data_IF_095495440864
#
_entry.id   IF_095495440864
#
_cell.length_a   1.000
_cell.length_b   1.000
_cell.length_c   1.000
_cell.angle_alpha   90.00
_cell.angle_beta   90.00
_cell.angle_gamma   90.00
#
_symmetry.space_group_name_H-M   'P 1'
#
loop_
_entity.id
_entity.type
_entity.pdbx_description
1 polymer ?
#
# COMPACT_ATOMS: atom_id res chain seq x y z
N UNK A 1 -9.45 -27.92 3.43
CA UNK A 1 -8.71 -27.48 2.93
C UNK A 1 -8.94 -26.43 2.26
N UNK A 2 -7.92 -25.18 2.28
CA UNK A 2 -8.29 -24.30 1.04
C UNK A 2 -7.79 -24.47 -0.05
N UNK A 3 -8.70 -23.67 -1.10
CA UNK A 3 -8.16 -23.83 -2.57
C UNK A 3 -7.08 -23.03 -2.59
N UNK A 4 -6.46 -23.71 -4.42
CA UNK A 4 -5.31 -23.02 -4.38
C UNK A 4 -5.67 -21.22 -5.42
N UNK A 5 -6.75 -21.62 -5.08
CA UNK A 5 -7.11 -19.67 -5.35
C UNK A 5 -7.35 -19.27 -4.43
N UNK A 6 -7.83 -19.37 -2.86
CA UNK A 6 -7.82 -18.73 -1.54
C UNK A 6 -6.17 -18.53 -1.19
N UNK A 7 -5.42 -19.85 -1.23
CA UNK A 7 -3.96 -19.74 -0.99
C UNK A 7 -3.06 -18.23 -1.62
N UNK A 8 -3.30 -18.63 -3.10
CA UNK A 8 -2.78 -17.18 -3.98
C UNK A 8 -3.65 -16.01 -3.61
N UNK A 9 -4.72 -15.75 -3.04
CA UNK A 9 -5.26 -14.85 -2.39
C UNK A 9 -5.03 -14.01 -1.31
N UNK A 10 -4.80 -14.95 -0.41
CA UNK A 10 -4.46 -14.67 0.74
C UNK A 10 -2.68 -14.06 0.73
N UNK A 11 -2.07 -14.94 0.06
CA UNK A 11 -0.70 -14.42 -0.46
C UNK A 11 -0.62 -12.56 -0.94
N UNK A 12 -1.25 -12.52 -2.23
CA UNK A 12 -1.50 -11.33 -2.39
C UNK A 12 -2.06 -10.13 -1.31
N UNK A 13 -3.26 -10.65 -0.62
CA UNK A 13 -3.44 -9.65 0.62
C UNK A 13 -2.21 -9.44 1.28
N UNK A 14 -1.11 -10.21 1.82
CA UNK A 14 -0.44 -10.26 2.45
C UNK A 14 0.94 -9.40 2.00
N UNK A 15 0.86 -9.40 0.61
CA UNK A 15 1.92 -8.90 -0.42
C UNK A 15 1.43 -7.34 -0.52
N UNK A 16 0.41 -6.95 -0.57
CA UNK A 16 -0.17 -5.75 -0.38
C UNK A 16 -0.36 -4.93 0.89
N UNK A 17 -0.42 -5.63 1.81
CA UNK A 17 -0.43 -5.24 2.92
C UNK A 17 1.10 -4.71 3.52
N UNK A 18 1.68 -5.61 3.45
CA UNK A 18 3.62 -5.34 3.77
C UNK A 18 4.01 -3.75 2.92
N UNK A 19 3.55 -4.30 0.90
CA UNK A 19 4.06 -2.81 0.87
C UNK A 19 2.88 -1.77 1.14
N UNK A 20 2.06 -1.28 1.03
CA UNK A 20 1.24 -0.26 1.90
C UNK A 20 2.26 0.06 3.24
N UNK A 21 2.32 -0.93 4.31
CA UNK A 21 2.98 -0.17 5.35
C UNK A 21 4.57 0.05 5.10
N UNK A 22 5.48 -0.63 4.17
CA UNK A 22 6.67 -0.03 3.98
C UNK A 22 6.85 1.24 3.36
N UNK A 23 6.19 1.29 2.40
CA UNK A 23 5.83 2.89 1.44
C UNK A 23 5.18 3.67 2.32
N UNK A 24 4.12 3.66 3.50
CA UNK A 24 4.05 4.52 4.28
C UNK A 24 4.70 4.70 5.93
N UNK A 25 6.06 3.46 5.76
CA UNK A 25 7.05 4.34 6.63
C UNK A 25 8.13 5.15 5.76
N UNK A 26 8.09 5.15 4.73
CA UNK A 26 9.12 5.54 3.83
C UNK A 26 8.67 6.83 3.96
N UNK A 27 7.47 7.26 3.53
CA UNK A 27 6.67 8.19 3.65
C UNK A 27 6.87 9.70 4.89
N UNK A 28 7.45 10.51 4.36
CA UNK A 28 7.79 11.65 5.77
C UNK A 28 6.90 12.91 5.72
N UNK A 29 6.03 12.98 6.08
CA UNK A 29 4.99 14.26 6.17
C UNK A 29 5.83 16.05 6.55
N UNK A 30 7.19 15.82 6.80
CA UNK A 30 7.94 16.30 7.47
C UNK A 30 8.57 16.90 5.83
N UNK A 31 8.67 15.84 4.89
CA UNK A 31 9.18 16.23 3.24
C UNK A 31 8.53 16.86 2.71
N UNK A 32 7.16 16.89 3.03
CA UNK A 32 6.24 17.81 2.08
C UNK A 32 5.75 19.01 1.92
N UNK A 33 7.09 19.57 2.89
CA UNK A 33 7.35 20.96 2.61
C UNK A 33 8.44 21.29 2.52
N UNK A 34 9.19 20.28 1.94
CA UNK A 34 10.53 20.79 1.32
C UNK A 34 11.02 21.56 -0.11
N UNK A 35 11.63 22.50 -0.05
CA UNK A 35 12.21 23.14 -1.19
C UNK A 35 12.90 21.81 -2.10
N UNK A 36 13.35 21.14 -1.99
CA UNK A 36 14.21 20.54 -2.66
C UNK A 36 13.98 19.14 -3.10
N UNK A 37 13.64 19.50 -4.61
CA UNK A 37 12.38 18.87 -5.87
C UNK A 37 12.65 17.46 -5.29
N UNK A 38 14.00 17.09 -5.51
CA UNK A 38 14.65 15.68 -5.73
C UNK A 38 13.93 15.05 -4.16
N UNK A 39 14.25 15.58 -2.72
CA UNK A 39 13.85 14.99 -2.08
C UNK A 39 12.13 15.04 -1.88
N UNK A 40 11.72 16.19 -2.34
CA UNK A 40 9.99 16.32 -2.02
C UNK A 40 9.21 15.58 -3.23
N UNK A 41 10.07 14.89 -4.33
CA UNK A 41 9.47 14.26 -5.57
C UNK A 41 9.54 12.65 -4.83
N UNK A 42 11.02 12.12 -4.22
CA UNK A 42 10.88 11.23 -4.05
C UNK A 42 10.07 10.48 -2.83
N UNK A 43 9.31 11.54 -2.11
CA UNK A 43 8.45 11.81 -0.59
C UNK A 43 7.20 11.23 -1.41
N UNK A 44 7.15 12.31 -2.10
CA UNK A 44 5.66 12.19 -2.62
C UNK A 44 5.15 10.59 -3.43
N UNK A 45 6.39 10.03 -4.39
CA UNK A 45 6.24 9.19 -4.68
C UNK A 45 5.98 7.81 -3.53
N UNK A 46 6.78 7.90 -2.56
CA UNK A 46 6.27 6.83 -1.90
C UNK A 46 4.83 7.31 -1.17
N UNK A 47 4.51 8.23 -0.57
CA UNK A 47 3.37 8.42 -0.04
C UNK A 47 1.93 8.32 -1.44
N UNK A 48 2.08 8.18 -2.57
CA UNK A 48 1.34 7.73 -3.68
C UNK A 48 1.46 6.42 -4.29
N UNK A 49 2.37 5.07 -3.52
CA UNK A 49 2.43 4.67 -3.39
C UNK A 49 1.81 3.62 -1.94
N UNK A 50 1.54 4.01 -1.14
CA UNK A 50 1.16 4.05 0.23
C UNK A 50 -0.32 3.89 0.39
N UNK A 51 -0.48 5.16 -0.57
CA UNK A 51 -1.80 5.28 -0.62
C UNK A 51 -2.54 4.65 -1.94
N UNK A 52 -1.90 4.45 -2.73
CA UNK A 52 -2.32 3.12 -4.22
C UNK A 52 -2.48 1.67 -3.32
N UNK A 53 -1.81 0.93 -2.35
CA UNK A 53 -1.78 -0.05 -1.67
C UNK A 53 -2.68 0.08 -0.94
N UNK A 54 -2.73 0.62 0.66
CA UNK A 54 -3.77 1.29 1.16
C UNK A 54 -5.61 1.17 0.35
N UNK A 55 -5.65 1.48 -0.64
CA UNK A 55 -6.87 1.62 -1.44
C UNK A 55 -7.25 0.58 -1.82
N UNK A 56 -6.05 -0.17 -2.71
CA UNK A 56 -5.97 -1.70 -3.43
C UNK A 56 -6.92 -2.96 -1.88
N UNK A 57 -6.20 -2.33 -0.77
CA UNK A 57 -6.00 -3.09 0.23
C UNK A 57 -7.40 -3.36 0.52
N UNK A 58 -7.98 -2.05 1.33
CA UNK A 58 -10.12 -1.69 1.36
C UNK A 58 -10.38 -2.10 0.29
N UNK A 59 -10.24 -2.52 -1.05
CA UNK A 59 -11.34 -2.67 -2.28
C UNK A 59 -11.27 -3.87 -1.79
N UNK A 60 -9.84 -4.62 -1.95
CA UNK A 60 -9.94 -6.23 -1.58
C UNK A 60 -11.07 -7.01 -0.47
N UNK A 61 -10.91 -6.26 0.82
CA UNK A 61 -11.26 -6.38 1.90
C UNK A 61 -12.98 -6.38 2.28
N UNK A 62 -13.22 -5.38 1.12
CA UNK A 62 -14.86 -5.22 0.85
C UNK A 62 -15.47 -6.12 0.03
N UNK A 63 -14.84 -6.46 -0.94
CA UNK A 63 -15.08 -7.52 -1.76
C UNK A 63 -15.56 -9.06 -1.13
N UNK A 64 -14.62 -9.32 0.36
CA UNK A 64 -14.09 -10.14 1.01
C UNK A 64 -15.69 -10.29 1.93
N UNK A 65 -15.63 -8.99 2.11
CA UNK A 65 -17.25 -8.81 3.60
C UNK A 65 -18.54 -8.89 2.85
N UNK A 66 -18.74 -8.64 1.68
CA UNK A 66 -19.87 -8.81 0.77
C UNK A 66 -19.68 -10.33 0.06
N UNK A 67 -19.05 -11.33 0.05
CA UNK A 67 -19.27 -12.51 -0.02
C UNK A 67 -19.44 -13.75 0.50
#
# INVERSE_FOLDING_TARGET
MPTSKEIAYENALKQIETAAKEYRNLWKREICESVKIEEYGLNEFFGGKAEGFEEALEILKERMSKS
#
